data_IF_141506963052
#
_entry.id   IF_141506963052
#
_cell.length_a   1.000
_cell.length_b   1.000
_cell.length_c   1.000
_cell.angle_alpha   90.00
_cell.angle_beta   90.00
_cell.angle_gamma   90.00
#
_symmetry.space_group_name_H-M   'P 1'
#
loop_
_entity.id
_entity.type
_entity.pdbx_description
1 polymer ?
#
# COMPACT_ATOMS: atom_id res chain seq x y z
N UNK A 1 36.78 -6.72 2.39
CA UNK A 1 35.63 -7.54 2.27
C UNK A 1 34.79 -6.55 0.98
N UNK A 2 34.00 -6.88 0.41
CA UNK A 2 33.40 -6.48 -0.64
C UNK A 2 32.13 -6.59 0.20
N UNK A 3 30.94 -5.68 -0.18
CA UNK A 3 29.73 -6.07 0.39
C UNK A 3 28.67 -7.56 -0.33
N UNK A 4 28.88 -7.68 -1.32
CA UNK A 4 29.06 -9.21 -2.02
C UNK A 4 30.17 -10.48 -1.16
N UNK A 5 30.69 -10.05 -0.69
CA UNK A 5 31.65 -11.02 0.24
C UNK A 5 30.75 -11.30 1.66
N UNK A 6 30.36 -9.92 1.91
CA UNK A 6 30.10 -9.76 3.35
C UNK A 6 28.32 -10.71 3.29
N UNK A 7 27.43 -10.21 2.16
CA UNK A 7 26.49 -10.87 2.14
C UNK A 7 26.24 -12.47 2.10
N UNK A 8 27.87 -13.06 1.45
CA UNK A 8 27.70 -14.53 1.17
C UNK A 8 28.21 -15.25 2.30
N UNK A 9 28.85 -14.27 3.72
CA UNK A 9 29.09 -14.55 5.08
C UNK A 9 28.27 -14.65 5.80
N UNK A 10 27.34 -13.77 5.47
CA UNK A 10 26.01 -13.60 6.40
C UNK A 10 25.42 -14.67 6.10
N UNK A 11 24.95 -15.32 4.77
CA UNK A 11 24.00 -16.25 4.86
C UNK A 11 24.64 -17.74 5.12
N UNK A 12 26.21 -18.03 4.70
CA UNK A 12 26.87 -18.93 5.39
C UNK A 12 26.56 -19.85 6.72
N UNK A 13 26.88 -18.51 7.37
CA UNK A 13 26.82 -18.29 9.09
C UNK A 13 25.20 -17.80 9.47
N UNK A 14 24.49 -18.14 9.05
CA UNK A 14 23.15 -18.02 9.46
C UNK A 14 22.90 -16.68 10.09
N UNK A 15 23.54 -15.38 9.86
CA UNK A 15 23.71 -14.31 10.48
C UNK A 15 22.50 -13.36 10.53
N UNK A 16 21.42 -13.56 9.52
CA UNK A 16 20.13 -12.89 9.70
C UNK A 16 19.58 -12.16 10.52
N UNK A 17 19.20 -13.28 11.80
CA UNK A 17 18.47 -13.38 12.58
C UNK A 17 19.59 -12.48 13.50
N UNK A 18 20.59 -12.48 13.86
CA UNK A 18 21.61 -11.72 14.80
C UNK A 18 21.16 -10.60 14.73
N UNK A 19 21.38 -9.78 13.26
CA UNK A 19 21.42 -8.45 12.81
C UNK A 19 20.31 -8.36 12.64
N UNK A 20 18.81 -9.12 12.65
CA UNK A 20 17.81 -8.33 13.03
C UNK A 20 17.49 -7.89 14.56
N UNK A 21 17.74 -8.99 15.05
CA UNK A 21 17.74 -8.54 16.57
C UNK A 21 18.40 -7.29 17.60
N UNK A 22 19.70 -7.28 17.07
CA UNK A 22 20.62 -6.29 16.99
C UNK A 22 20.18 -5.03 16.60
N UNK A 23 19.20 -4.66 15.45
CA UNK A 23 18.50 -3.79 14.97
C UNK A 23 17.76 -3.37 15.63
N UNK A 24 17.42 -4.20 17.08
CA UNK A 24 16.15 -4.25 17.87
C UNK A 24 15.04 -4.82 17.13
N UNK A 25 14.67 -5.29 15.90
CA UNK A 25 13.51 -5.79 15.71
C UNK A 25 12.80 -7.25 16.50
N UNK A 26 11.75 -7.67 16.83
CA UNK A 26 10.45 -8.51 17.48
C UNK A 26 10.29 -9.58 16.75
N UNK A 27 9.84 -10.30 17.23
CA UNK A 27 9.11 -11.71 16.86
C UNK A 27 10.13 -12.56 15.38
N UNK A 28 11.29 -12.58 15.50
CA UNK A 28 11.69 -12.78 14.16
C UNK A 28 11.68 -14.37 14.35
N UNK A 29 10.92 -14.99 13.00
CA UNK A 29 10.44 -16.29 12.40
C UNK A 29 11.04 -16.31 11.36
N UNK A 30 11.74 -17.31 11.32
CA UNK A 30 12.85 -18.19 10.04
C UNK A 30 11.38 -19.04 9.23
N UNK A 31 11.03 -19.12 8.04
CA UNK A 31 9.92 -19.14 7.13
C UNK A 31 10.48 -20.24 6.44
N UNK A 32 10.80 -22.09 6.53
CA UNK A 32 11.91 -22.58 5.63
C UNK A 32 11.00 -23.02 4.40
N UNK A 33 9.74 -22.90 4.23
CA UNK A 33 9.38 -23.58 3.21
C UNK A 33 9.06 -22.29 1.77
N UNK A 34 9.92 -21.03 2.47
CA UNK A 34 9.63 -19.98 1.42
C UNK A 34 11.04 -19.30 1.84
N UNK A 35 11.98 -19.66 2.58
CA UNK A 35 13.23 -19.53 2.62
C UNK A 35 13.78 -17.61 2.78
N UNK A 36 12.72 -17.24 3.56
CA UNK A 36 13.03 -15.85 4.61
C UNK A 36 12.96 -16.28 6.36
N UNK A 37 13.22 -14.63 6.44
CA UNK A 37 13.09 -14.32 7.70
C UNK A 37 11.69 -13.13 7.75
N UNK A 38 10.82 -13.26 8.83
CA UNK A 38 9.85 -11.98 9.15
C UNK A 38 10.38 -11.49 10.26
N UNK A 39 9.99 -10.05 10.49
CA UNK A 39 10.31 -9.91 12.02
C UNK A 39 9.40 -8.47 11.90
N UNK A 40 9.12 -8.21 13.15
CA UNK A 40 8.37 -6.59 13.68
C UNK A 40 9.56 -5.54 13.43
N UNK A 41 8.64 -4.16 13.00
CA UNK A 41 10.20 -3.37 12.81
C UNK A 41 10.49 -2.80 14.36
N UNK A 42 11.38 -2.29 14.46
CA UNK A 42 11.91 -2.23 15.74
C UNK A 42 11.31 -0.87 16.48
N UNK A 43 10.02 -0.26 15.42
CA UNK A 43 9.83 1.03 15.82
C UNK A 43 8.27 0.78 17.58
N UNK A 44 8.47 1.56 18.46
CA UNK A 44 7.48 1.13 19.76
C UNK A 44 6.28 0.93 19.69
N UNK A 45 5.36 1.36 18.35
CA UNK A 45 4.50 1.40 17.87
C UNK A 45 3.84 0.59 16.41
N UNK A 46 4.95 -0.94 16.41
CA UNK A 46 4.83 -1.72 15.37
C UNK A 46 4.29 -2.76 15.68
N UNK A 47 3.22 -3.52 16.11
CA UNK A 47 2.29 -4.62 16.05
C UNK A 47 2.67 -5.41 14.74
N UNK A 48 3.00 -5.67 13.56
CA UNK A 48 2.77 -6.21 12.51
C UNK A 48 4.51 -7.05 12.41
N UNK A 49 3.78 -8.47 12.86
CA UNK A 49 4.70 -9.30 12.61
C UNK A 49 5.52 -9.59 11.28
N UNK A 50 5.26 -8.85 10.52
CA UNK A 50 5.89 -9.41 8.83
C UNK A 50 6.01 -7.99 8.60
N UNK A 51 6.18 -6.60 9.61
CA UNK A 51 6.79 -5.55 8.85
C UNK A 51 7.85 -4.83 8.25
N UNK A 52 8.99 -6.09 8.16
CA UNK A 52 9.99 -6.59 7.95
C UNK A 52 10.37 -8.24 7.40
N UNK A 53 10.55 -8.26 5.98
CA UNK A 53 10.94 -9.71 5.44
C UNK A 53 12.41 -9.28 4.77
N UNK A 54 13.04 -10.06 4.90
CA UNK A 54 14.63 -10.59 4.52
C UNK A 54 14.44 -11.97 3.83
N UNK A 55 14.63 -12.26 2.53
CA UNK A 55 15.22 -12.85 2.01
C UNK A 55 16.09 -13.73 1.84
N UNK A 56 16.53 -14.97 2.41
CA UNK A 56 17.72 -15.88 2.57
C UNK A 56 18.18 -16.19 1.30
N UNK A 57 18.32 -15.63 0.59
CA UNK A 57 19.09 -15.48 -0.71
C UNK A 57 20.47 -14.37 -1.32
N UNK A 58 21.30 -14.58 -2.15
CA UNK A 58 22.36 -14.40 -2.36
C UNK A 58 22.40 -12.78 -2.26
N UNK A 59 21.19 -12.22 -2.50
CA UNK A 59 20.88 -10.51 -2.49
C UNK A 59 20.70 -10.20 -1.04
N UNK A 60 20.39 -10.91 -0.12
CA UNK A 60 19.48 -10.63 1.14
C UNK A 60 18.32 -9.60 0.64
N UNK A 61 17.06 -9.46 0.01
CA UNK A 61 16.73 -8.88 -0.51
C UNK A 61 15.53 -8.66 0.77
N UNK A 62 15.56 -7.07 0.76
CA UNK A 62 14.79 -6.67 1.90
C UNK A 62 13.02 -5.95 1.40
N UNK A 63 12.17 -6.48 1.57
CA UNK A 63 10.67 -5.87 1.92
C UNK A 63 9.97 -5.03 3.07
N UNK A 64 9.43 -3.82 3.24
CA UNK A 64 8.82 -3.34 4.38
C UNK A 64 7.63 -3.06 3.55
N UNK A 65 6.03 -3.59 4.35
CA UNK A 65 4.77 -3.54 3.93
C UNK A 65 4.65 -1.92 4.40
N UNK A 66 5.40 -1.77 4.88
CA UNK A 66 4.68 -0.04 6.56
C UNK A 66 5.71 0.77 5.44
N UNK A 67 6.89 0.31 4.68
CA UNK A 67 7.65 1.81 4.25
C UNK A 67 7.54 1.36 2.75
N UNK A 68 6.38 0.71 1.61
CA UNK A 68 6.13 0.38 0.32
C UNK A 68 7.46 -0.33 0.00
N UNK A 69 8.45 -0.64 0.24
CA UNK A 69 9.40 -1.13 -0.56
C UNK A 69 9.04 -2.92 -0.94
N UNK A 70 8.89 -2.64 -1.94
CA UNK A 70 8.67 -4.12 -2.86
C UNK A 70 9.73 -4.77 -3.54
N UNK A 71 9.42 -6.33 -4.02
CA UNK A 71 10.26 -6.87 -3.95
C UNK A 71 11.40 -6.11 -5.42
N UNK A 72 10.80 -5.69 -6.54
CA UNK A 72 11.43 -4.92 -7.75
C UNK A 72 12.21 -3.81 -7.17
N UNK A 73 12.34 -3.16 -5.72
CA UNK A 73 12.92 -2.29 -5.95
C UNK A 73 14.22 -2.51 -5.46
N UNK A 74 15.07 -3.78 -5.33
CA UNK A 74 16.36 -4.10 -5.51
C UNK A 74 17.17 -3.93 -4.29
N UNK A 75 16.19 -3.81 -3.36
CA UNK A 75 17.06 -3.13 -1.60
C UNK A 75 16.92 -4.44 -1.08
N UNK A 76 17.98 -4.59 -0.19
CA UNK A 76 18.90 -5.55 0.59
C UNK A 76 18.73 -5.53 1.84
N UNK A 77 19.56 -6.31 2.85
CA UNK A 77 19.67 -5.97 4.32
C UNK A 77 20.45 -4.71 4.29
N UNK A 78 21.23 -4.19 3.70
CA UNK A 78 22.34 -3.10 3.87
C UNK A 78 21.21 -1.82 4.24
N UNK A 79 20.57 -1.64 2.52
CA UNK A 79 19.35 -0.68 2.96
C UNK A 79 17.88 -0.57 4.08
N UNK A 80 17.87 -1.88 4.44
CA UNK A 80 17.05 -1.55 6.03
C UNK A 80 17.62 -1.19 7.12
N UNK A 81 19.30 -1.52 7.15
CA UNK A 81 20.21 -1.02 8.67
C UNK A 81 20.05 0.74 7.96
N UNK A 82 20.09 1.58 6.99
CA UNK A 82 20.89 2.96 6.21
C UNK A 82 19.25 3.24 7.22
N UNK A 83 18.18 2.25 6.38
CA UNK A 83 16.50 3.56 6.94
C UNK A 83 16.26 3.17 8.46
N UNK A 84 16.72 1.57 8.97
CA UNK A 84 16.43 1.86 10.69
C UNK A 84 17.35 2.82 11.56
N UNK A 85 18.87 3.01 10.97
CA UNK A 85 19.60 3.69 12.14
C UNK A 85 20.03 5.04 11.24
N UNK A 86 19.21 5.46 10.34
CA UNK A 86 19.57 6.94 9.78
C UNK A 86 20.69 7.00 9.23
N UNK A 87 21.51 5.93 8.92
CA UNK A 87 23.20 6.18 8.32
C UNK A 87 23.46 5.68 6.99
N UNK A 88 24.54 6.16 6.31
CA UNK A 88 24.35 6.33 4.91
C UNK A 88 25.18 4.58 4.37
N UNK A 89 24.45 3.78 3.34
CA UNK A 89 25.18 2.81 3.26
C UNK A 89 26.18 2.09 3.31
N UNK A 90 27.74 2.94 3.10
CA UNK A 90 28.98 2.32 3.81
C UNK A 90 28.88 2.16 5.51
N UNK A 91 28.39 3.40 5.50
CA UNK A 91 28.40 3.07 7.17
C UNK A 91 27.36 1.33 7.66
N UNK A 92 25.86 1.17 7.22
CA UNK A 92 25.73 0.32 7.11
C UNK A 92 26.36 -0.94 6.94
N UNK A 93 27.60 -1.17 6.25
CA UNK A 93 28.40 -1.91 5.82
C UNK A 93 29.24 -2.29 6.94
N UNK A 94 30.14 -1.12 7.54
CA UNK A 94 30.81 -1.09 8.42
C UNK A 94 29.98 -1.21 9.80
N UNK A 95 29.00 -1.10 10.28
CA UNK A 95 28.32 -1.35 11.33
C UNK A 95 27.78 -3.54 11.35
N UNK A 96 27.81 -3.77 10.38
CA UNK A 96 27.46 -5.16 10.12
C UNK A 96 29.02 -5.72 10.29
N UNK A 97 29.61 -5.11 9.89
CA UNK A 97 31.30 -5.64 9.72
C UNK A 97 31.80 -5.95 11.10
N UNK A 98 31.69 -4.77 11.90
CA UNK A 98 31.67 -4.37 13.64
C UNK A 98 30.88 -5.64 14.22
N UNK A 99 29.45 -5.19 14.11
CA UNK A 99 28.71 -6.49 14.72
C UNK A 99 29.31 -8.16 14.90
N UNK A 100 29.55 -8.46 13.53
CA UNK A 100 30.37 -9.53 13.03
C UNK A 100 31.89 -9.90 13.55
N UNK A 101 32.47 -8.66 14.27
CA UNK A 101 33.90 -8.92 13.90
C UNK A 101 34.78 -9.19 13.04
N UNK A 102 33.70 -8.72 11.92
CA UNK A 102 35.02 -8.67 10.76
C UNK A 102 35.45 -7.27 10.33
N UNK A 103 37.14 -7.51 10.11
CA UNK A 103 38.06 -6.07 9.39
C UNK A 103 37.63 -5.48 7.65
N UNK A 104 36.87 -4.71 8.33
CA UNK A 104 36.45 -3.70 6.83
C UNK A 104 37.51 -3.21 6.98
N UNK A 105 38.31 -3.49 5.01
CA UNK A 105 39.59 -2.77 4.78
C UNK A 105 38.36 -1.58 3.36
N UNK A 106 38.16 -0.61 3.63
CA UNK A 106 37.68 0.01 2.29
C UNK A 106 38.95 0.52 1.38
N UNK A 107 39.14 -0.03 0.38
CA UNK A 107 40.08 0.58 -0.55
C UNK A 107 39.45 1.91 -0.93
N UNK A 108 40.38 2.92 -0.95
CA UNK A 108 39.74 3.86 -1.12
C UNK A 108 40.20 4.28 -2.89
N UNK A 109 40.99 3.47 -3.51
CA UNK A 109 41.53 3.29 -4.75
C UNK A 109 40.97 2.18 -5.84
N UNK A 110 40.09 2.82 -6.13
CA UNK A 110 39.57 2.00 -7.48
C UNK A 110 38.86 2.92 -8.12
N UNK A 111 40.22 3.91 -8.88
CA UNK A 111 39.75 4.75 -9.97
C UNK A 111 38.73 4.46 -10.75
N UNK A 112 37.35 4.61 -10.40
CA UNK A 112 36.48 4.54 -11.26
C UNK A 112 37.19 4.82 -12.63
N UNK A 113 37.11 4.06 -13.55
CA UNK A 113 37.41 3.94 -15.19
C UNK A 113 36.10 4.79 -15.21
N UNK A 114 36.06 6.43 -15.87
CA UNK A 114 34.97 6.65 -16.19
C UNK A 114 34.55 6.40 -17.35
N UNK A 115 33.33 5.62 -16.70
CA UNK A 115 32.47 4.89 -17.68
C UNK A 115 32.03 6.21 -18.79
N UNK A 116 32.22 5.53 -20.11
CA UNK A 116 32.20 6.42 -21.19
C UNK A 116 30.51 6.59 -21.27
N UNK A 117 29.99 8.16 -20.98
CA UNK A 117 28.60 8.12 -21.04
C UNK A 117 28.28 7.40 -21.84
N UNK A 118 26.97 6.17 -21.75
CA UNK A 118 26.20 5.74 -22.78
C UNK A 118 25.23 6.69 -23.55
N UNK A 119 25.25 7.12 -24.56
CA UNK A 119 24.68 7.52 -25.56
C UNK A 119 22.98 7.77 -25.30
N UNK A 120 23.02 6.03 -24.79
CA UNK A 120 21.90 5.25 -25.36
C UNK A 120 21.23 5.25 -23.89
N UNK A 121 21.86 5.74 -22.26
CA UNK A 121 21.39 5.16 -21.08
C UNK A 121 20.63 5.76 -21.08
N UNK A 122 19.86 7.49 -21.44
CA UNK A 122 18.44 8.28 -21.69
C UNK A 122 17.58 6.99 -22.19
N UNK A 123 17.73 5.91 -23.42
CA UNK A 123 17.02 5.89 -24.15
C UNK A 123 16.48 4.15 -23.47
N UNK A 124 17.40 3.64 -22.92
CA UNK A 124 17.64 2.22 -21.62
C UNK A 124 16.82 2.45 -20.59
N UNK A 125 16.79 3.73 -19.85
CA UNK A 125 15.88 4.16 -18.92
C UNK A 125 14.23 4.27 -19.38
N UNK A 126 14.34 5.27 -20.11
CA UNK A 126 12.96 5.24 -21.05
C UNK A 126 12.29 3.82 -21.82
N UNK A 127 13.12 3.12 -22.13
CA UNK A 127 12.77 1.05 -22.60
C UNK A 127 12.73 0.88 -21.10
N UNK A 128 13.28 0.63 -20.28
CA UNK A 128 13.08 0.40 -19.15
C UNK A 128 11.83 0.67 -18.52
N UNK A 129 11.80 2.01 -18.14
CA UNK A 129 10.38 2.28 -17.74
C UNK A 129 9.18 1.89 -18.07
N UNK A 130 9.30 1.93 -20.17
CA UNK A 130 8.17 1.44 -21.07
C UNK A 130 7.90 -0.06 -20.74
N UNK A 131 8.86 -0.91 -20.53
CA UNK A 131 8.69 -2.61 -19.72
C UNK A 131 7.61 -2.50 -18.71
N UNK A 132 7.51 -1.26 -17.77
CA UNK A 132 6.93 -1.51 -16.51
C UNK A 132 5.75 -1.37 -16.69
N UNK A 133 5.20 -0.69 -17.89
CA UNK A 133 4.16 -0.32 -18.10
C UNK A 133 3.27 -1.15 -19.41
N UNK A 134 3.90 -2.62 -19.58
CA UNK A 134 3.41 -3.72 -19.96
C UNK A 134 3.13 -4.99 -19.64
N UNK A 135 3.22 -4.77 -17.98
CA UNK A 135 2.77 -5.85 -17.33
C UNK A 135 1.40 -5.99 -16.76
N UNK A 136 0.44 -4.94 -17.90
CA UNK A 136 -1.28 -5.16 -17.27
C UNK A 136 -1.55 -6.53 -17.66
N UNK A 137 -1.04 -7.01 -18.53
CA UNK A 137 -1.87 -8.65 -18.65
C UNK A 137 -1.47 -9.69 -18.16
N UNK A 138 -1.44 -9.65 -16.88
CA UNK A 138 -0.63 -10.85 -15.79
C UNK A 138 -1.90 -10.44 -15.03
N UNK A 139 -2.63 -9.61 -14.77
CA UNK A 139 -4.08 -10.37 -13.44
C UNK A 139 -4.95 -11.08 -14.02
N UNK A 140 -4.45 -12.77 -13.14
CA UNK A 140 -4.99 -13.71 -13.46
C UNK A 140 -6.42 -13.51 -12.95
N UNK A 141 -6.76 -14.39 -13.60
CA UNK A 141 -8.45 -14.75 -13.18
C UNK A 141 -8.36 -15.76 -12.68
N UNK A 142 -9.51 -15.29 -11.66
CA UNK A 142 -9.70 -16.00 -10.23
C UNK A 142 -10.45 -17.24 -10.76
N UNK A 143 -11.15 -17.91 -10.62
CA UNK A 143 -12.15 -18.65 -10.91
C UNK A 143 -13.60 -18.35 -9.95
N UNK A 144 -14.33 -18.68 -10.69
CA UNK A 144 -15.89 -17.56 -10.44
C UNK A 144 -16.61 -18.96 -9.25
N UNK A 145 -15.96 -20.15 -9.18
CA UNK A 145 -16.66 -21.33 -8.74
C UNK A 145 -16.36 -21.30 -7.04
N UNK A 146 -15.28 -20.72 -6.73
CA UNK A 146 -14.51 -19.95 -5.56
C UNK A 146 -15.64 -19.64 -4.41
N UNK A 147 -16.35 -18.77 -5.11
CA UNK A 147 -17.81 -18.02 -4.67
C UNK A 147 -19.09 -19.13 -4.42
N UNK A 148 -19.18 -20.16 -5.21
CA UNK A 148 -20.64 -20.43 -5.26
C UNK A 148 -21.03 -21.43 -4.04
N UNK A 149 -20.19 -21.89 -3.39
CA UNK A 149 -20.45 -22.41 -1.85
C UNK A 149 -20.28 -21.64 -0.90
N UNK A 150 -20.63 -20.15 -0.89
CA UNK A 150 -20.88 -18.65 -0.32
C UNK A 150 -22.10 -18.28 0.11
N UNK A 151 -22.24 -18.13 1.10
CA UNK A 151 -23.76 -17.23 0.97
C UNK A 151 -23.52 -15.73 0.42
N UNK A 152 -24.65 -16.03 -0.45
CA UNK A 152 -24.79 -14.55 -0.91
C UNK A 152 -25.41 -13.37 -0.57
N UNK A 153 -24.54 -12.69 0.44
CA UNK A 153 -24.80 -11.43 0.67
C UNK A 153 -23.68 -10.98 1.65
N UNK A 154 -24.61 -10.65 2.94
CA UNK A 154 -23.51 -9.72 4.01
C UNK A 154 -23.75 -10.72 5.53
N UNK A 155 -22.82 -10.47 6.30
CA UNK A 155 -23.11 -10.68 8.09
C UNK A 155 -24.07 -9.64 8.18
N UNK A 156 -24.61 -9.72 9.48
CA UNK A 156 -25.56 -9.06 10.18
C UNK A 156 -24.92 -7.68 10.51
N UNK A 157 -23.60 -8.06 11.22
CA UNK A 157 -22.70 -6.97 11.61
C UNK A 157 -22.25 -5.56 10.58
N UNK A 158 -22.61 -6.69 9.16
CA UNK A 158 -22.12 -5.12 8.16
C UNK A 158 -23.48 -4.49 7.84
N UNK A 159 -24.53 -5.75 7.89
CA UNK A 159 -25.87 -4.68 7.71
C UNK A 159 -26.23 -3.64 8.81
N UNK A 160 -26.29 -4.32 10.01
CA UNK A 160 -25.93 -3.11 11.20
C UNK A 160 -24.74 -1.29 11.01
N UNK A 161 -23.95 -2.05 10.16
CA UNK A 161 -23.25 -1.15 9.82
C UNK A 161 -23.39 -0.12 8.19
N UNK A 162 -24.04 -0.39 7.96
CA UNK A 162 -25.17 0.68 6.95
C UNK A 162 -24.79 -0.11 5.81
N UNK A 163 -24.60 -1.55 5.44
CA UNK A 163 -24.06 -2.29 4.02
C UNK A 163 -25.35 -2.57 3.56
N UNK A 164 -26.09 -2.32 2.54
CA UNK A 164 -27.33 -2.48 2.42
C UNK A 164 -27.49 -3.78 1.07
N UNK A 165 -28.35 -4.57 0.91
CA UNK A 165 -28.81 -6.21 0.21
C UNK A 165 -28.08 -5.36 -1.43
N UNK A 166 -29.05 -4.39 -1.38
CA UNK A 166 -28.81 -4.17 -3.05
C UNK A 166 -27.12 -3.73 -3.22
N UNK A 167 -26.66 -3.06 -2.62
CA UNK A 167 -24.67 -3.08 -2.63
C UNK A 167 -24.33 -4.51 -2.21
N UNK A 168 -24.57 -5.43 -1.47
CA UNK A 168 -23.75 -6.36 -1.77
C UNK A 168 -24.51 -7.06 -3.00
N UNK A 169 -25.37 -7.45 -3.60
CA UNK A 169 -25.85 -7.80 -4.76
C UNK A 169 -25.01 -7.10 -5.60
N UNK A 170 -24.48 -6.00 -5.96
CA UNK A 170 -24.70 -4.96 -6.55
C UNK A 170 -22.57 -5.40 -7.15
N UNK A 171 -21.72 -5.24 -6.04
CA UNK A 171 -20.58 -5.83 -5.93
C UNK A 171 -20.47 -7.44 -5.76
N UNK A 172 -21.34 -8.36 -5.25
CA UNK A 172 -21.28 -9.58 -5.59
C UNK A 172 -20.95 -10.12 -4.04
N UNK A 173 -21.04 -9.20 -2.95
CA UNK A 173 -20.87 -9.85 -1.39
C UNK A 173 -21.17 -11.36 -0.74
N UNK A 174 -20.13 -11.66 -0.56
CA UNK A 174 -20.53 -13.52 0.47
C UNK A 174 -20.25 -12.77 1.21
N UNK A 175 -20.76 -14.25 1.98
CA UNK A 175 -20.17 -14.61 3.62
C UNK A 175 -20.39 -15.89 3.41
N UNK A 176 -18.65 -16.09 4.23
CA UNK A 176 -18.26 -17.76 4.30
C UNK A 176 -18.52 -17.70 6.13
N UNK A 177 -19.50 -18.61 6.53
CA UNK A 177 -19.95 -19.38 7.70
C UNK A 177 -18.41 -20.10 8.20
N UNK A 178 -18.09 -20.73 7.84
CA UNK A 178 -16.56 -21.34 7.96
C UNK A 178 -15.65 -20.52 8.64
N UNK A 179 -15.49 -19.85 7.73
CA UNK A 179 -14.05 -19.20 7.91
C UNK A 179 -14.32 -17.99 9.02
N UNK A 180 -15.53 -17.58 8.86
CA UNK A 180 -16.42 -16.42 9.69
C UNK A 180 -15.93 -14.73 8.82
N UNK A 181 -15.90 -14.70 7.73
CA UNK A 181 -15.36 -13.52 7.09
C UNK A 181 -16.20 -13.66 6.03
N UNK A 182 -16.66 -12.10 5.77
CA UNK A 182 -17.07 -11.55 4.97
C UNK A 182 -16.40 -11.10 3.79
N UNK A 183 -16.78 -11.73 2.57
CA UNK A 183 -15.73 -11.99 1.31
C UNK A 183 -16.26 -10.67 0.42
N UNK A 184 -15.22 -10.00 -0.25
CA UNK A 184 -15.40 -8.72 -0.86
C UNK A 184 -14.66 -9.32 -2.20
N UNK A 185 -15.90 -9.60 -2.91
CA UNK A 185 -14.86 -9.73 -5.13
C UNK A 185 -14.40 -8.54 -5.60
N UNK A 186 -13.30 -9.03 -6.01
CA UNK A 186 -12.34 -8.23 -6.44
C UNK A 186 -12.51 -7.76 -8.00
N UNK A 187 -13.33 -7.09 -8.78
CA UNK A 187 -13.12 -7.19 -10.28
C UNK A 187 -12.32 -6.01 -10.96
N UNK A 188 -11.90 -6.96 -12.02
CA UNK A 188 -10.73 -6.36 -12.97
C UNK A 188 -11.75 -4.68 -13.52
N UNK A 189 -11.12 -3.70 -13.70
CA UNK A 189 -11.64 -2.19 -13.84
C UNK A 189 -12.35 -2.89 -15.31
N UNK A 190 -11.37 -3.33 -16.42
CA UNK A 190 -11.79 -3.30 -17.49
C UNK A 190 -12.83 -4.16 -17.89
N UNK A 191 -13.15 -5.37 -17.52
CA UNK A 191 -13.96 -6.36 -18.14
C UNK A 191 -15.07 -6.98 -16.85
N UNK A 192 -14.65 -6.68 -16.12
CA UNK A 192 -15.20 -7.25 -15.03
C UNK A 192 -15.46 -8.49 -14.21
N UNK A 193 -14.00 -9.08 -15.08
CA UNK A 193 -13.85 -10.84 -14.54
C UNK A 193 -13.43 -10.71 -13.07
N UNK A 194 -13.86 -11.88 -11.91
CA UNK A 194 -13.14 -11.87 -10.81
C UNK A 194 -11.80 -12.06 -10.95
N UNK A 195 -11.13 -10.78 -10.51
CA UNK A 195 -9.39 -11.04 -10.25
C UNK A 195 -9.08 -10.97 -8.92
N UNK A 196 -9.69 -11.59 -7.96
CA UNK A 196 -9.60 -11.23 -6.47
C UNK A 196 -10.64 -11.38 -5.52
N UNK A 197 -10.71 -11.47 -4.01
CA UNK A 197 -10.89 -11.25 -3.26
C UNK A 197 -10.24 -10.83 -1.83
N UNK A 198 -11.15 -10.07 -0.90
CA UNK A 198 -10.61 -9.50 0.06
C UNK A 198 -11.74 -10.07 1.23
N UNK A 199 -11.22 -10.70 2.29
CA UNK A 199 -12.18 -11.47 3.28
C UNK A 199 -11.80 -10.54 4.52
N UNK A 200 -12.56 -10.12 4.52
CA UNK A 200 -12.77 -9.72 6.45
C UNK A 200 -12.98 -9.96 7.26
N UNK A 201 -12.55 -10.47 8.70
CA UNK A 201 -13.21 -11.17 9.63
C UNK A 201 -14.16 -10.36 9.99
N UNK A 202 -15.47 -11.37 10.73
CA UNK A 202 -16.37 -10.86 11.20
C UNK A 202 -16.27 -11.59 12.91
N UNK A 203 -15.00 -11.95 13.31
CA UNK A 203 -15.04 -12.54 14.94
C UNK A 203 -14.85 -11.09 15.62
N UNK A 204 -15.47 -10.74 16.59
CA UNK A 204 -15.09 -9.66 17.97
C UNK A 204 -13.90 -10.20 18.26
N UNK A 205 -12.92 -9.16 18.76
CA UNK A 205 -11.91 -9.14 19.41
C UNK A 205 -10.71 -10.22 18.85
N UNK A 206 -10.45 -9.80 17.40
CA UNK A 206 -9.84 -10.61 16.65
C UNK A 206 -8.29 -10.89 16.85
N UNK A 207 -8.07 -9.44 17.29
CA UNK A 207 -6.23 -9.30 17.94
C UNK A 207 -6.13 -9.98 18.97
N UNK A 208 -7.20 -10.96 19.55
CA UNK A 208 -7.00 -11.47 21.01
C UNK A 208 -6.47 -12.86 20.20
N UNK A 209 -7.01 -13.38 19.39
CA UNK A 209 -7.34 -14.83 18.44
C UNK A 209 -6.21 -14.44 17.90
N UNK A 210 -5.23 -14.08 17.45
CA UNK A 210 -4.07 -13.76 16.17
C UNK A 210 -4.80 -13.81 14.78
N UNK A 211 -6.38 -13.96 14.49
CA UNK A 211 -7.17 -13.76 13.52
C UNK A 211 -6.53 -12.29 12.64
N UNK A 212 -5.97 -12.75 11.71
CA UNK A 212 -6.14 -11.46 10.91
C UNK A 212 -7.03 -10.73 10.47
N UNK A 213 -7.14 -9.39 10.69
CA UNK A 213 -7.95 -8.50 10.39
C UNK A 213 -8.87 -8.65 8.57
N UNK A 214 -7.87 -8.73 7.99
CA UNK A 214 -8.39 -8.64 6.32
C UNK A 214 -7.25 -10.19 5.86
N UNK A 215 -7.90 -11.15 4.53
CA UNK A 215 -7.43 -11.73 4.29
C UNK A 215 -7.26 -11.64 2.30
N UNK A 216 -6.41 -10.51 1.78
CA UNK A 216 -6.54 -10.47 0.68
C UNK A 216 -5.90 -12.42 -0.46
N UNK A 217 -6.57 -12.25 -1.34
CA UNK A 217 -6.24 -13.88 -1.71
C UNK A 217 -5.14 -13.66 -2.82
N UNK A 218 -4.16 -14.38 -2.62
CA UNK A 218 -3.01 -14.82 -3.04
C UNK A 218 -2.88 -14.07 -4.35
N UNK A 219 -1.59 -13.56 -4.91
CA UNK A 219 -1.48 -13.44 -6.45
C UNK A 219 -2.57 -12.09 -6.87
N UNK A 220 -3.28 -11.79 -6.18
CA UNK A 220 -3.82 -10.67 -6.68
C UNK A 220 -3.35 -9.31 -6.68
N UNK A 221 -2.89 -8.29 -7.61
CA UNK A 221 -1.91 -7.10 -7.36
C UNK A 221 -3.06 -5.99 -7.75
N UNK A 222 -3.20 -5.22 -6.32
CA UNK A 222 -4.04 -4.28 -5.93
C UNK A 222 -3.62 -3.08 -6.86
N UNK A 223 -2.09 -3.39 -7.56
CA UNK A 223 -1.65 -1.76 -7.49
C UNK A 223 -1.59 -1.80 -9.29
N UNK A 224 -2.08 -2.43 -9.78
CA UNK A 224 -2.69 -2.79 -11.36
C UNK A 224 -4.38 -3.31 -11.39
N UNK A 225 -5.38 -2.48 -10.14
CA UNK A 225 -6.27 -2.72 -9.95
C UNK A 225 -7.34 -1.68 -9.15
N UNK A 226 -8.50 -1.07 -9.34
CA UNK A 226 -8.78 0.54 -8.50
C UNK A 226 -10.42 -0.69 -8.17
N UNK A 227 -10.82 -0.46 -6.88
CA UNK A 227 -11.91 -1.76 -6.43
C UNK A 227 -13.57 -0.53 -6.62
N UNK A 228 -14.16 -1.04 -6.59
CA UNK A 228 -15.59 -0.32 -7.36
C UNK A 228 -15.12 0.51 -8.76
N UNK A 229 -14.51 0.18 -9.42
CA UNK A 229 -14.13 0.97 -10.85
C UNK A 229 -15.29 0.35 -11.97
N UNK A 230 -15.46 -1.29 -11.91
CA UNK A 230 -16.26 -1.84 -12.80
C UNK A 230 -17.52 -1.56 -12.23
N UNK A 231 -18.14 -1.82 -10.86
CA UNK A 231 -19.66 -1.41 -10.87
C UNK A 231 -19.98 -0.26 -10.66
N UNK A 232 -18.64 1.12 -10.65
CA UNK A 232 -19.23 2.71 -10.42
C UNK A 232 -19.19 3.38 -11.97
N UNK A 233 -18.20 2.93 -13.04
CA UNK A 233 -18.05 3.51 -13.67
C UNK A 233 -18.99 4.39 -14.38
N UNK A 234 -20.21 3.96 -14.54
CA UNK A 234 -21.33 4.67 -15.43
C UNK A 234 -21.76 5.87 -14.57
N UNK A 235 -22.15 5.96 -12.91
CA UNK A 235 -22.89 6.30 -12.42
C UNK A 235 -21.09 7.54 -11.69
N UNK A 236 -20.04 7.68 -11.87
CA UNK A 236 -18.90 8.17 -11.78
C UNK A 236 -19.28 9.40 -12.79
N UNK A 237 -19.16 8.51 -14.31
CA UNK A 237 -18.72 9.84 -15.11
C UNK A 237 -20.44 10.42 -15.53
N UNK A 238 -21.50 9.76 -15.02
CA UNK A 238 -22.71 10.88 -14.95
C UNK A 238 -22.66 12.43 -13.98
N UNK A 239 -22.20 11.52 -12.54
CA UNK A 239 -21.72 12.35 -12.13
C UNK A 239 -20.71 13.82 -11.94
N UNK A 240 -19.75 13.15 -13.02
CA UNK A 240 -18.72 14.26 -13.25
C UNK A 240 -17.50 14.33 -12.48
N UNK A 241 -17.69 12.90 -11.92
CA UNK A 241 -16.70 13.59 -10.74
C UNK A 241 -16.43 11.43 -9.64
N UNK A 242 -15.27 11.45 -9.52
CA UNK A 242 -15.12 10.19 -8.36
C UNK A 242 -14.54 10.96 -7.12
N UNK A 243 -14.57 9.44 -6.64
CA UNK A 243 -14.48 9.81 -4.27
C UNK A 243 -13.52 8.32 -4.53
N UNK A 244 -12.41 9.03 -3.64
CA UNK A 244 -10.93 8.09 -3.77
C UNK A 244 -11.03 7.56 -1.85
N UNK A 245 -11.08 6.61 -1.59
CA UNK A 245 -11.35 6.27 -0.24
C UNK A 245 -9.99 5.43 -0.42
N UNK A 246 -9.34 4.86 1.41
CA UNK A 246 -8.40 3.97 1.48
C UNK A 246 -8.87 2.45 1.27
N UNK A 247 -10.36 2.09 1.56
CA UNK A 247 -10.96 0.87 1.94
C UNK A 247 -11.95 0.37 0.99
N UNK A 248 -12.14 -0.77 0.80
CA UNK A 248 -13.45 -1.20 0.00
C UNK A 248 -14.84 -0.97 0.58
N UNK A 249 -14.58 -1.53 2.43
CA UNK A 249 -15.98 -0.50 3.07
C UNK A 249 -16.40 0.80 3.10
N UNK A 250 -15.47 1.76 2.54
CA UNK A 250 -16.02 3.29 2.49
C UNK A 250 -16.97 3.00 1.01
N UNK A 251 -16.38 2.89 -0.19
CA UNK A 251 -17.66 2.57 -0.85
C UNK A 251 -18.51 2.07 -1.04
N UNK A 252 -18.89 0.70 -0.41
CA UNK A 252 -19.84 -0.18 -0.24
C UNK A 252 -20.94 0.83 0.88
N UNK A 253 -20.40 1.67 1.87
CA UNK A 253 -21.25 2.20 2.82
C UNK A 253 -22.04 3.49 2.02
N UNK A 254 -20.59 4.27 1.14
CA UNK A 254 -21.31 5.21 0.21
C UNK A 254 -22.60 4.59 -1.22
N UNK A 255 -22.45 3.42 -1.26
CA UNK A 255 -23.16 3.00 -2.42
C UNK A 255 -24.52 2.58 -2.00
N UNK A 256 -24.61 1.76 -0.66
CA UNK A 256 -25.67 1.52 -0.03
C UNK A 256 -26.30 3.03 0.33
N UNK A 257 -25.99 4.10 0.49
CA UNK A 257 -26.99 5.56 0.40
C UNK A 257 -27.13 6.17 -0.72
N UNK A 258 -26.84 5.37 -1.60
CA UNK A 258 -27.27 5.58 -3.55
C UNK A 258 -26.20 6.55 -3.59
N UNK A 259 -24.95 6.19 -3.21
CA UNK A 259 -23.79 7.25 -3.92
C UNK A 259 -22.79 6.00 -4.63
N UNK A 260 -22.77 6.12 -6.01
CA UNK A 260 -22.22 5.27 -6.71
C UNK A 260 -21.06 6.04 -7.48
N UNK A 261 -20.04 6.66 -6.36
CA UNK A 261 -19.30 8.09 -6.85
C UNK A 261 -17.84 7.43 -6.06
N UNK A 262 -17.99 6.22 -5.72
CA UNK A 262 -16.88 6.05 -4.92
C UNK A 262 -15.52 5.15 -5.48
N UNK A 263 -14.90 5.07 -4.98
CA UNK A 263 -13.48 4.16 -5.74
C UNK A 263 -12.63 3.92 -4.66
N UNK A 264 -11.85 2.62 -4.52
CA UNK A 264 -11.03 2.28 -3.34
C UNK A 264 -9.59 2.21 -3.60
N UNK A 265 -8.49 2.88 -3.16
CA UNK A 265 -7.09 2.06 -3.24
C UNK A 265 -6.71 1.12 -2.67
N UNK A 266 -7.03 0.60 -1.78
CA UNK A 266 -6.84 -0.90 -1.06
C UNK A 266 -5.59 -0.65 -0.24
N UNK A 267 -5.28 0.84 -0.09
CA UNK A 267 -4.09 1.10 0.80
C UNK A 267 -4.07 2.71 0.80
N UNK A 268 -2.98 3.02 1.85
CA UNK A 268 -2.68 4.31 1.68
C UNK A 268 -1.64 4.99 0.35
N UNK A 269 -1.26 4.34 -0.23
CA UNK A 269 -1.22 5.00 -1.62
C UNK A 269 -1.29 4.79 -2.84
N UNK A 270 -0.83 5.75 -3.84
CA UNK A 270 -1.54 5.23 -5.19
C UNK A 270 -0.49 5.02 -6.20
N UNK A 271 -0.92 3.71 -7.28
CA UNK A 271 0.46 3.23 -8.14
C UNK A 271 0.11 4.30 -9.18
N UNK A 272 1.01 4.50 -10.06
CA UNK A 272 1.20 4.82 -11.72
C UNK A 272 -0.01 4.42 -12.29
N UNK A 273 -0.28 3.12 -12.23
CA UNK A 273 -1.53 2.86 -12.94
C UNK A 273 -2.85 3.18 -12.35
N UNK A 274 -3.18 2.89 -11.05
CA UNK A 274 -4.20 3.39 -10.37
C UNK A 274 -5.03 4.89 -11.14
N UNK A 275 -3.44 5.50 -11.16
CA UNK A 275 -3.74 6.93 -11.50
C UNK A 275 -4.42 6.93 -12.97
N UNK A 276 -3.68 5.98 -13.93
CA UNK A 276 -4.50 5.97 -15.38
C UNK A 276 -5.77 5.43 -15.23
N UNK A 277 -5.81 4.42 -15.01
CA UNK A 277 -7.41 3.85 -14.60
C UNK A 277 -8.24 4.86 -14.11
N UNK A 278 -8.12 5.91 -13.21
CA UNK A 278 -9.10 6.96 -12.91
C UNK A 278 -8.69 8.03 -14.22
N UNK A 279 -7.61 8.07 -14.59
CA UNK A 279 -7.50 9.67 -15.64
C UNK A 279 -8.57 8.96 -17.28
N UNK A 280 -8.74 7.46 -17.13
CA UNK A 280 -9.30 7.11 -18.39
C UNK A 280 -10.80 7.55 -18.32
N UNK A 281 -11.49 7.70 -16.92
CA UNK A 281 -12.96 8.39 -16.72
C UNK A 281 -13.35 9.49 -17.53
N UNK A 282 -14.68 9.39 -17.98
CA UNK A 282 -15.04 11.28 -18.21
C UNK A 282 -15.70 12.19 -16.89
N UNK A 283 -14.37 12.15 -16.39
CA UNK A 283 -14.94 13.37 -14.87
C UNK A 283 -14.30 14.34 -15.45
N UNK A 284 -14.32 15.34 -14.40
CA UNK A 284 -13.91 16.50 -14.26
C UNK A 284 -13.00 16.75 -12.82
N UNK A 285 -13.37 16.21 -11.82
CA UNK A 285 -12.97 15.92 -10.56
C UNK A 285 -12.74 14.98 -9.99
N UNK A 286 -11.30 14.88 -9.10
CA UNK A 286 -10.93 13.72 -7.96
C UNK A 286 -11.05 14.21 -7.36
N UNK A 287 -12.01 14.01 -5.98
CA UNK A 287 -11.77 13.94 -4.35
C UNK A 287 -11.21 12.66 -4.11
N UNK A 288 -10.24 13.05 -2.63
CA UNK A 288 -9.30 13.04 -2.27
C UNK A 288 -10.04 12.67 -0.86
N UNK A 289 -10.49 11.08 -0.30
CA UNK A 289 -11.15 11.04 0.63
C UNK A 289 -10.43 10.04 1.71
N UNK A 290 -9.17 9.79 2.08
CA UNK A 290 -8.82 9.41 3.09
C UNK A 290 -9.30 9.06 4.52
N UNK A 291 -8.70 7.85 4.94
CA UNK A 291 -9.15 7.73 6.52
C UNK A 291 -8.61 8.85 7.78
N UNK A 292 -8.68 9.37 8.36
CA UNK A 292 -8.63 10.37 9.49
C UNK A 292 -6.95 10.46 9.59
N UNK A 293 -6.92 9.45 10.21
CA UNK A 293 -5.45 8.71 10.83
C UNK A 293 -4.01 8.82 9.25
N UNK A 294 -4.51 9.49 8.39
CA UNK A 294 -3.82 9.30 7.36
C UNK A 294 -3.46 10.71 7.49
N UNK A 295 -1.77 10.74 7.57
CA UNK A 295 -0.76 12.18 7.15
C UNK A 295 -1.50 13.30 6.03
N UNK A 296 -1.39 14.13 6.23
CA UNK A 296 -2.05 15.39 5.41
C UNK A 296 -1.07 15.19 4.20
N UNK A 297 0.13 14.97 4.27
CA UNK A 297 1.25 14.80 3.40
C UNK A 297 1.45 13.83 2.29
N UNK A 298 0.71 12.25 2.92
CA UNK A 298 0.05 11.42 2.14
C UNK A 298 -1.21 11.65 0.90
N UNK A 299 -1.98 12.21 1.93
CA UNK A 299 -3.06 13.10 1.25
C UNK A 299 -2.53 13.92 0.16
N UNK A 300 -1.75 14.96 -0.07
CA UNK A 300 -1.39 15.95 -0.86
C UNK A 300 -0.58 15.30 -1.72
N UNK A 301 0.52 14.06 -1.88
CA UNK A 301 0.58 13.23 -2.08
C UNK A 301 -0.06 12.47 -3.46
N UNK A 302 -1.36 12.09 -3.06
CA UNK A 302 -1.99 11.55 -4.18
C UNK A 302 -2.89 12.52 -5.26
N UNK A 303 -3.23 13.81 -4.43
CA UNK A 303 -3.36 15.05 -5.11
C UNK A 303 -2.60 15.08 -6.11
N UNK A 304 -1.53 15.57 -5.86
CA UNK A 304 -0.27 15.75 -6.54
C UNK A 304 0.04 14.66 -8.13
N UNK A 305 -0.52 13.70 -8.16
CA UNK A 305 -1.08 12.65 -9.46
C UNK A 305 -1.74 13.02 -9.93
N UNK A 306 -3.02 13.99 -9.61
CA UNK A 306 -3.71 14.32 -10.66
C UNK A 306 -3.52 15.51 -11.01
N UNK A 307 -3.54 16.62 -10.21
CA UNK A 307 -3.12 18.19 -10.30
C UNK A 307 -2.53 18.42 -11.74
N UNK A 308 -3.25 19.39 -12.24
CA UNK A 308 -2.91 19.78 -13.84
C UNK A 308 -3.93 18.87 -14.89
N UNK A 309 -4.06 17.62 -14.48
CA UNK A 309 -4.98 16.72 -15.33
C UNK A 309 -6.67 16.97 -15.13
N UNK A 310 -6.99 17.30 -14.22
CA UNK A 310 -8.38 17.05 -13.36
C UNK A 310 -8.49 18.40 -12.12
N UNK A 311 -9.63 19.10 -11.99
CA UNK A 311 -9.55 19.45 -10.74
C UNK A 311 -9.30 18.42 -9.10
N UNK A 312 -9.04 19.05 -8.79
CA UNK A 312 -8.42 18.35 -7.28
C UNK A 312 -8.73 18.74 -6.14
N UNK A 313 -9.93 17.96 -5.51
CA UNK A 313 -9.95 18.19 -3.92
C UNK A 313 -9.75 16.98 -2.52
N UNK A 314 -9.99 17.62 -1.78
CA UNK A 314 -9.92 16.75 -0.62
C UNK A 314 -10.61 16.82 0.52
N UNK A 315 -11.22 16.06 1.21
CA UNK A 315 -11.95 15.89 2.62
C UNK A 315 -10.67 16.23 3.50
N UNK A 316 -10.87 17.01 4.47
CA UNK A 316 -10.36 17.09 5.60
C UNK A 316 -11.19 17.56 6.81
N UNK A 317 -11.19 16.82 8.03
CA UNK A 317 -12.32 17.35 9.29
C UNK A 317 -11.13 17.95 10.46
N UNK A 318 -11.70 19.43 10.01
CA UNK A 318 -11.27 20.45 10.93
C UNK A 318 -11.89 20.61 11.96
N UNK A 319 -12.97 20.04 12.61
CA UNK A 319 -14.03 20.26 12.90
C UNK A 319 -14.23 18.86 14.27
N UNK A 320 -13.16 18.09 14.03
CA UNK A 320 -12.63 17.08 14.67
C UNK A 320 -14.17 16.01 15.14
N UNK A 321 -14.90 16.00 13.80
CA UNK A 321 -16.23 15.57 13.62
C UNK A 321 -16.56 14.05 13.01
N UNK A 322 -15.31 13.37 12.60
CA UNK A 322 -14.64 12.00 12.90
C UNK A 322 -14.22 11.59 13.80
N UNK A 323 -14.42 9.84 14.08
CA UNK A 323 -13.31 9.25 15.08
C UNK A 323 -12.04 9.51 14.69
N UNK A 324 -11.14 8.85 15.22
CA UNK A 324 -9.46 8.95 15.58
C UNK A 324 -9.35 7.83 13.66
N UNK A 325 -10.44 6.90 13.60
CA UNK A 325 -9.10 6.33 12.42
C UNK A 325 -10.79 5.71 11.73
N UNK A 326 -11.74 7.30 11.51
CA UNK A 326 -12.96 6.67 11.02
C UNK A 326 -12.53 7.36 9.28
N UNK A 327 -13.30 6.59 8.75
CA UNK A 327 -13.39 6.86 6.68
C UNK A 327 -14.39 8.47 6.55
N UNK A 328 -14.42 9.46 6.04
CA UNK A 328 -15.40 10.19 5.98
C UNK A 328 -16.69 9.45 5.62
N UNK A 329 -16.49 8.25 5.14
CA UNK A 329 -17.65 7.38 3.99
C UNK A 329 -18.39 6.24 5.88
N UNK A 330 -17.77 6.93 7.04
CA UNK A 330 -18.27 6.56 8.59
C UNK A 330 -19.06 7.26 8.47
N UNK A 331 -19.36 7.84 8.76
CA UNK A 331 -19.85 9.43 9.23
C UNK A 331 -21.05 8.85 8.66
N UNK A 332 -22.54 9.56 9.26
CA UNK A 332 -23.66 10.11 9.21
C UNK A 332 -23.57 10.91 7.72
N UNK A 333 -24.69 10.28 7.12
CA UNK A 333 -24.96 11.05 5.73
C UNK A 333 -24.50 12.65 6.16
N UNK A 334 -25.41 13.06 6.90
CA UNK A 334 -25.33 14.59 7.36
C UNK A 334 -24.11 15.26 7.37
N UNK A 335 -23.03 14.45 8.20
CA UNK A 335 -21.78 14.55 8.31
C UNK A 335 -20.99 14.52 6.91
N UNK A 336 -21.01 13.10 6.08
CA UNK A 336 -20.42 13.11 5.29
C UNK A 336 -20.84 14.41 4.05
N UNK A 337 -22.02 14.74 3.88
CA UNK A 337 -21.94 15.74 3.16
C UNK A 337 -22.02 16.96 3.32
N UNK A 338 -21.69 17.01 4.78
CA UNK A 338 -21.00 18.69 5.18
C UNK A 338 -19.78 18.68 4.73
N UNK A 339 -18.69 17.67 4.99
CA UNK A 339 -17.32 17.14 4.67
C UNK A 339 -17.60 17.44 3.20
N UNK A 340 -17.93 16.93 2.55
CA UNK A 340 -17.87 16.21 1.40
C UNK A 340 -17.95 18.17 0.44
N UNK A 341 -19.37 19.05 1.01
CA UNK A 341 -19.67 20.61 0.70
C UNK A 341 -18.19 21.01 0.69
N UNK A 342 -17.75 21.17 2.06
CA UNK A 342 -16.50 22.23 2.29
C UNK A 342 -15.51 21.44 2.16
N UNK A 343 -14.88 19.95 1.14
CA UNK A 343 -13.67 19.72 0.88
C UNK A 343 -12.66 21.15 0.42
N UNK A 344 -11.67 20.79 0.27
CA UNK A 344 -10.37 21.82 0.01
C UNK A 344 -10.12 20.98 -1.28
N UNK A 345 -9.84 22.69 -2.22
CA UNK A 345 -9.03 22.23 -3.01
C UNK A 345 -7.23 21.95 -2.93
N UNK A 346 -7.19 21.09 -3.76
CA UNK A 346 -5.11 21.04 -3.49
C UNK A 346 -4.81 22.18 -4.02
N UNK A 347 -3.69 22.80 -3.44
CA UNK A 347 -3.08 23.66 -3.36
C UNK A 347 -1.47 23.63 -3.51
N UNK A 348 -0.91 23.46 -4.95
CA UNK A 348 0.72 22.88 -4.62
C UNK A 348 1.36 23.74 -4.32
N UNK A 349 1.54 24.58 -4.27
CA UNK A 349 2.15 25.86 -3.08
C UNK A 349 2.33 25.50 -2.09
N UNK A 350 1.17 25.73 -1.23
CA UNK A 350 0.79 25.45 -0.27
C UNK A 350 1.85 24.03 0.08
N UNK A 351 1.67 23.14 -0.54
CA UNK A 351 2.34 21.58 -0.14
C UNK A 351 3.43 21.54 -0.11
N UNK A 352 3.99 22.26 -1.60
CA UNK A 352 5.70 22.62 -1.74
C UNK A 352 5.90 23.35 -0.26
N UNK A 353 5.32 24.71 0.19
CA UNK A 353 5.79 25.12 1.22
C UNK A 353 5.92 24.26 2.79
N UNK A 354 4.70 23.74 3.13
CA UNK A 354 4.62 22.76 4.11
C UNK A 354 6.04 21.60 3.69
N UNK A 355 6.30 20.92 2.84
CA UNK A 355 7.14 20.16 2.90
C UNK A 355 8.68 20.72 3.17
N UNK A 356 8.84 21.67 2.76
CA UNK A 356 9.77 22.90 3.04
C UNK A 356 10.33 22.93 4.02
N UNK A 357 9.41 23.20 4.74
CA UNK A 357 9.36 23.63 6.56
C UNK A 357 9.49 22.30 7.09
N UNK A 358 8.83 20.75 6.71
CA UNK A 358 9.24 20.06 7.19
C UNK A 358 10.72 19.59 7.32
N UNK A 359 11.18 19.39 6.06
CA UNK A 359 12.64 18.96 5.67
C UNK A 359 13.44 20.25 6.89
N UNK A 360 13.18 21.49 6.65
CA UNK A 360 14.08 22.53 7.24
C UNK A 360 14.06 22.06 9.44
N UNK A 361 13.00 21.29 9.57
CA UNK A 361 12.90 20.86 10.92
C UNK A 361 13.87 19.85 11.17
N UNK A 362 13.85 19.04 10.06
CA UNK A 362 14.79 17.33 10.15
C UNK A 362 15.85 17.89 10.08
N UNK A 363 16.76 18.81 9.51
CA UNK A 363 17.79 19.29 9.56
C UNK A 363 18.41 19.63 10.87
N UNK A 364 17.30 20.38 11.49
CA UNK A 364 17.60 21.07 12.80
C UNK A 364 17.71 20.30 14.48
N UNK A 365 17.22 19.40 13.78
CA UNK A 365 17.12 17.68 15.35
C UNK A 365 18.23 17.03 14.75
#
# INVERSE_FOLDING_TARGET
MTSLELKKYIIDNKKIEYILKDLGCRDIVFHPAKDYYSATQPSEKSDNKMGVIIKNCDNLNYYSYSHNIHIDDGKDIFNFIEDTKNIKFGEAIQYVCKLLGLEYKYSINQKKEKNKKDPLALFKRAASKRRRLYYVDEIKEMQSNVLDDLFKGVHISWYKDGIMPWTAEKFGLCYSYRQKRQIIPIRYWMDGRLVGTNARTTVENYDLFNIRKYFISPGYNKTANIYGFWENQNDIEKAGYCVIFEAERSVLKRDSLHDSTGLALQGHSISEEQVRIILSLDIHEVVIAMDKDVPIEEVWSICERFYLKRTVTYIIDKYKLLGSKDSPADAKNKIYNYLFRYREKYDEEKHNSYMNKLKNKQVKN
#
